data_IF_506308463539
#
_entry.id   IF_506308463539
#
_cell.length_a   1.000
_cell.length_b   1.000
_cell.length_c   1.000
_cell.angle_alpha   90.00
_cell.angle_beta   90.00
_cell.angle_gamma   90.00
#
_symmetry.space_group_name_H-M   'P 1'
#
loop_
_entity.id
_entity.type
_entity.pdbx_description
1 polymer ?
#
# COMPACT_ATOMS: atom_id res chain seq x y z
N UNK A 1 -22.54 -13.98 -25.40
CA UNK A 1 -21.78 -13.17 -25.11
C UNK A 1 -20.84 -13.42 -23.93
N UNK A 2 -19.45 -13.44 -23.91
CA UNK A 2 -18.61 -14.15 -23.50
C UNK A 2 -18.98 -12.97 -22.47
N UNK A 3 -18.85 -13.48 -21.04
CA UNK A 3 -19.19 -12.59 -19.78
C UNK A 3 -17.45 -12.03 -19.74
N UNK A 4 -16.68 -11.03 -19.97
CA UNK A 4 -15.83 -10.00 -19.75
C UNK A 4 -15.86 -9.89 -18.45
N UNK A 5 -15.17 -10.84 -17.44
CA UNK A 5 -15.04 -10.18 -16.47
C UNK A 5 -13.93 -9.34 -15.80
N UNK A 6 -13.02 -9.91 -16.88
CA UNK A 6 -11.90 -9.29 -16.86
C UNK A 6 -11.79 -8.26 -18.00
N UNK A 7 -12.51 -7.41 -17.90
CA UNK A 7 -12.38 -5.94 -19.27
C UNK A 7 -13.34 -4.29 -18.31
N UNK A 8 -12.50 -3.64 -18.75
CA UNK A 8 -12.73 -2.06 -18.34
C UNK A 8 -14.38 -1.80 -18.33
N UNK A 9 -14.80 -2.97 -19.56
CA UNK A 9 -16.30 -2.84 -19.58
C UNK A 9 -16.87 -3.32 -18.48
N UNK A 10 -16.35 -3.84 -17.55
CA UNK A 10 -17.27 -4.19 -16.20
C UNK A 10 -16.58 -2.99 -15.02
N UNK A 11 -17.74 -2.41 -14.73
CA UNK A 11 -17.47 -1.31 -13.41
C UNK A 11 -16.45 -1.44 -12.51
N UNK A 12 -16.93 -3.04 -12.40
CA UNK A 12 -16.30 -3.42 -10.72
C UNK A 12 -14.90 -3.75 -11.17
N UNK A 13 -14.30 -4.43 -12.42
CA UNK A 13 -13.13 -4.22 -12.55
C UNK A 13 -12.37 -2.64 -12.82
N UNK A 14 -12.80 -2.39 -13.67
CA UNK A 14 -12.60 -0.68 -14.18
C UNK A 14 -11.94 -0.25 -12.42
N UNK A 15 -12.99 0.09 -11.43
CA UNK A 15 -12.69 0.74 -9.77
C UNK A 15 -11.63 -0.20 -9.66
N UNK A 16 -11.80 -1.69 -9.60
CA UNK A 16 -10.73 -2.78 -8.65
C UNK A 16 -9.07 -2.18 -9.74
N UNK A 17 -9.17 -1.87 -11.23
CA UNK A 17 -7.93 -1.65 -11.50
C UNK A 17 -7.10 -0.09 -11.51
N UNK A 18 -8.11 0.78 -11.50
CA UNK A 18 -8.30 2.32 -10.86
C UNK A 18 -7.40 1.98 -9.40
N UNK A 19 -8.22 1.97 -8.28
CA UNK A 19 -7.33 1.57 -7.28
C UNK A 19 -6.55 0.98 -6.81
N UNK A 20 -6.21 -0.08 -7.57
CA UNK A 20 -4.74 -0.94 -7.24
C UNK A 20 -3.76 0.07 -8.43
N UNK A 21 -4.15 0.20 -9.47
CA UNK A 21 -3.11 1.57 -9.84
C UNK A 21 -2.71 2.34 -8.52
N UNK A 22 -3.89 3.06 -8.13
CA UNK A 22 -3.22 4.10 -6.82
C UNK A 22 -2.86 3.46 -6.10
N UNK A 23 -2.95 2.52 -5.05
CA UNK A 23 -2.34 1.63 -4.43
C UNK A 23 -0.70 1.38 -4.40
N UNK A 24 -0.34 1.02 -6.05
CA UNK A 24 0.59 0.57 -6.21
C UNK A 24 1.67 1.48 -6.66
N UNK A 25 1.23 2.79 -6.96
CA UNK A 25 1.79 4.24 -7.39
C UNK A 25 2.46 4.43 -6.15
N UNK A 26 1.06 4.71 -5.05
CA UNK A 26 1.37 4.89 -3.48
C UNK A 26 3.11 4.31 -2.93
N UNK A 27 2.64 2.45 -3.83
CA UNK A 27 4.00 2.06 -3.06
C UNK A 27 5.29 2.14 -3.59
N UNK A 28 5.26 2.66 -4.58
CA UNK A 28 6.57 3.08 -5.86
C UNK A 28 7.33 4.36 -5.17
N UNK A 29 5.94 5.55 -5.20
CA UNK A 29 6.30 6.22 -4.74
C UNK A 29 6.90 6.80 -3.27
N UNK A 30 6.42 5.65 -2.22
CA UNK A 30 7.49 5.45 -0.89
C UNK A 30 8.78 5.20 -1.57
N UNK A 31 8.87 4.31 -2.38
CA UNK A 31 10.56 4.10 -2.78
C UNK A 31 11.47 5.52 -2.87
N UNK A 32 10.64 6.17 -3.76
CA UNK A 32 11.34 7.48 -3.64
C UNK A 32 11.53 8.58 -2.48
N UNK A 33 10.56 8.60 -1.74
CA UNK A 33 10.50 9.32 -0.72
C UNK A 33 11.79 8.77 0.03
N UNK A 34 11.59 7.63 0.30
CA UNK A 34 12.71 6.69 1.15
C UNK A 34 14.45 7.44 0.56
N UNK A 35 14.46 7.37 -0.63
CA UNK A 35 15.74 7.66 -1.14
C UNK A 35 16.29 8.98 -1.22
N UNK A 36 14.68 10.23 -1.11
CA UNK A 36 15.07 11.86 -0.74
C UNK A 36 15.61 11.67 0.70
N UNK A 37 15.00 10.74 1.74
CA UNK A 37 15.34 11.42 3.10
C UNK A 37 16.56 10.65 3.14
N UNK A 38 17.39 9.42 2.67
CA UNK A 38 18.42 8.69 2.79
C UNK A 38 19.34 10.27 1.99
N UNK A 39 19.02 10.79 1.14
CA UNK A 39 20.19 11.66 0.72
C UNK A 39 20.08 13.10 1.66
N UNK A 40 19.13 13.49 1.50
CA UNK A 40 19.09 14.91 2.49
C UNK A 40 19.44 14.65 3.75
N UNK A 41 19.54 13.26 4.25
CA UNK A 41 20.33 13.30 5.76
C UNK A 41 21.21 12.71 5.50
N UNK A 42 21.99 12.88 4.49
CA UNK A 42 23.19 11.92 4.16
C UNK A 42 23.62 10.13 5.42
N UNK A 43 22.55 10.10 5.14
CA UNK A 43 22.48 8.37 5.52
C UNK A 43 22.14 7.30 5.10
N UNK A 44 23.54 6.50 4.22
CA UNK A 44 23.04 5.60 3.33
C UNK A 44 23.23 4.37 3.93
N UNK A 45 22.20 3.47 3.44
CA UNK A 45 22.68 1.48 3.94
C UNK A 45 24.02 1.31 3.53
N UNK A 46 24.58 1.36 2.00
CA UNK A 46 25.50 0.92 2.28
C UNK A 46 26.77 2.09 1.51
N UNK A 47 28.35 1.69 1.50
CA UNK A 47 29.11 2.43 1.53
C UNK A 47 29.34 3.42 0.00
N UNK A 48 29.63 2.70 -0.97
CA UNK A 48 29.24 2.87 -2.17
C UNK A 48 28.23 3.85 -2.51
N UNK A 49 26.96 4.21 -1.83
CA UNK A 49 26.23 5.28 -2.17
C UNK A 49 26.93 6.30 -1.33
N UNK A 50 27.85 6.12 -0.62
CA UNK A 50 28.18 7.44 0.18
C UNK A 50 28.60 8.81 -1.34
N UNK A 51 29.08 8.65 -1.88
CA UNK A 51 29.78 9.32 -3.60
C UNK A 51 28.34 10.25 -4.06
N UNK A 52 26.78 9.68 -3.78
CA UNK A 52 25.61 10.57 -3.94
C UNK A 52 26.03 11.82 -2.87
N UNK A 53 26.43 11.81 -1.69
CA UNK A 53 25.94 12.48 -0.67
C UNK A 53 27.29 13.28 -0.35
N UNK A 54 27.38 14.46 0.62
CA UNK A 54 29.07 15.20 0.88
C UNK A 54 29.67 14.25 1.71
N UNK A 55 30.73 14.03 1.13
CA UNK A 55 32.04 12.89 1.46
C UNK A 55 32.09 13.03 2.68
N UNK A 56 31.47 14.40 3.03
CA UNK A 56 32.35 14.33 4.94
C UNK A 56 31.25 14.61 5.79
N UNK A 57 30.50 14.46 5.28
CA UNK A 57 28.83 13.86 6.28
C UNK A 57 27.97 13.12 6.07
N UNK A 58 28.53 12.18 4.58
CA UNK A 58 27.80 10.96 5.05
C UNK A 58 28.19 9.48 5.40
N UNK A 59 27.31 9.58 6.33
CA UNK A 59 27.75 7.94 7.40
C UNK A 59 26.74 7.20 6.93
N UNK A 60 27.53 5.96 7.22
CA UNK A 60 27.08 4.52 6.69
C UNK A 60 26.12 4.07 7.86
N UNK A 61 24.87 4.03 8.02
CA UNK A 61 24.03 3.89 9.09
C UNK A 61 22.67 3.19 8.69
N UNK A 62 22.16 2.23 9.88
CA UNK A 62 20.89 2.12 9.22
C UNK A 62 19.73 2.70 9.91
N UNK A 63 20.74 3.21 10.96
CA UNK A 63 19.47 3.12 12.23
C UNK A 63 19.00 4.54 12.59
N UNK A 64 19.21 5.68 11.43
CA UNK A 64 18.60 6.99 11.24
C UNK A 64 17.32 6.90 11.93
N UNK A 65 16.70 7.51 12.62
CA UNK A 65 15.21 7.99 13.29
C UNK A 65 14.19 7.65 12.22
N UNK A 66 14.73 8.90 11.28
CA UNK A 66 13.64 9.33 10.13
C UNK A 66 13.44 8.46 9.10
N UNK A 67 14.33 8.19 8.59
CA UNK A 67 15.09 6.86 7.12
C UNK A 67 13.85 5.96 7.99
N UNK A 68 14.43 4.62 9.17
CA UNK A 68 13.85 3.57 9.29
C UNK A 68 12.02 4.15 9.67
N UNK A 69 11.79 5.20 9.72
CA UNK A 69 10.31 5.34 9.81
C UNK A 69 9.88 5.36 8.64
N UNK A 70 10.42 6.46 7.51
CA UNK A 70 9.86 5.64 6.13
C UNK A 70 10.26 4.44 5.98
N UNK A 71 11.22 3.80 6.43
CA UNK A 71 11.39 2.33 5.75
C UNK A 71 10.11 1.27 6.62
N UNK A 72 9.73 1.84 7.67
CA UNK A 72 8.93 0.85 8.28
C UNK A 72 7.24 1.67 7.69
N UNK A 73 7.12 2.29 7.27
CA UNK A 73 5.76 2.90 6.38
C UNK A 73 6.62 1.71 5.22
N UNK A 74 7.14 1.97 4.17
CA UNK A 74 7.01 0.84 2.88
C UNK A 74 6.92 -0.29 3.58
N UNK A 75 7.56 -1.00 4.36
CA UNK A 75 7.72 -2.34 4.68
C UNK A 75 5.41 -2.56 4.83
N UNK A 76 5.00 -1.79 5.66
CA UNK A 76 3.90 -2.00 5.92
C UNK A 76 2.88 -2.10 5.09
N UNK A 77 3.36 -1.37 4.10
CA UNK A 77 2.48 -0.92 2.60
C UNK A 77 2.94 -2.25 1.73
N UNK A 78 4.51 -2.96 1.70
CA UNK A 78 4.46 -4.13 0.94
C UNK A 78 3.72 -5.15 2.07
N UNK A 79 3.55 -5.47 3.03
CA UNK A 79 2.99 -6.13 3.66
C UNK A 79 1.41 -6.25 3.56
N UNK A 80 0.63 -5.33 2.92
CA UNK A 80 -1.04 -4.80 2.94
C UNK A 80 -1.02 -4.44 1.42
N UNK A 81 -0.60 -3.91 0.50
CA UNK A 81 -1.09 -3.87 -0.42
C UNK A 81 -0.75 -5.26 -1.77
N UNK A 82 0.30 -5.79 -1.29
CA UNK A 82 0.01 -7.29 -2.26
C UNK A 82 -1.00 -8.05 -1.64
N UNK A 83 -1.27 -8.45 -0.57
CA UNK A 83 -2.61 -9.20 -0.40
C UNK A 83 -3.73 -8.43 -1.09
N UNK A 84 -3.96 -7.18 -0.63
CA UNK A 84 -5.44 -6.40 -1.26
C UNK A 84 -4.84 -6.57 -2.63
N UNK A 85 -4.32 -6.32 -3.60
CA UNK A 85 -4.12 -6.63 -5.07
C UNK A 85 -4.48 -8.36 -5.69
N UNK A 86 -3.95 -9.56 -4.99
CA UNK A 86 -4.62 -10.89 -5.08
C UNK A 86 -5.76 -10.88 -4.70
N UNK A 87 -6.23 -10.19 -3.57
CA UNK A 87 -7.74 -10.69 -2.89
C UNK A 87 -8.69 -9.80 -3.95
N UNK A 88 -8.12 -8.64 -3.78
CA UNK A 88 -8.80 -7.72 -4.84
C UNK A 88 -9.43 -8.55 -6.40
N UNK A 89 -8.31 -8.59 -6.50
CA UNK A 89 -8.53 -9.08 -8.15
C UNK A 89 -9.29 -10.86 -7.90
N UNK A 90 -8.96 -11.61 -6.93
CA UNK A 90 -10.20 -13.26 -6.99
C UNK A 90 -11.83 -12.11 -6.54
N UNK A 91 -11.71 -11.40 -5.83
CA UNK A 91 -13.16 -10.42 -5.53
C UNK A 91 -13.92 -10.05 -6.76
N UNK A 92 -13.13 -9.37 -7.79
CA UNK A 92 -13.56 -9.40 -9.11
C UNK A 92 -14.40 -10.63 -9.26
N UNK A 93 -13.69 -11.25 -9.30
CA UNK A 93 -14.56 -12.99 -10.04
C UNK A 93 -15.52 -13.43 -9.37
N UNK A 94 -15.57 -13.24 -8.26
CA UNK A 94 -17.35 -13.20 -7.48
C UNK A 94 -17.86 -12.72 -7.86
N UNK A 95 -18.08 -11.44 -8.80
CA UNK A 95 -19.11 -11.02 -9.28
C UNK A 95 -20.10 -10.36 -8.52
N UNK A 96 -19.49 -9.28 -7.25
CA UNK A 96 -20.06 -8.82 -6.68
C UNK A 96 -21.14 -7.53 -6.78
N UNK A 97 -21.82 -6.98 -5.96
CA UNK A 97 -22.14 -6.02 -6.89
C UNK A 97 -21.50 -4.82 -6.33
N UNK A 98 -21.60 -3.63 -7.64
CA UNK A 98 -20.67 -2.72 -8.06
C UNK A 98 -20.41 -1.87 -6.76
N UNK A 99 -21.93 -1.01 -6.04
CA UNK A 99 -21.70 0.08 -4.81
C UNK A 99 -20.82 -0.59 -3.95
N UNK A 100 -20.80 -2.23 -3.65
CA UNK A 100 -20.24 -2.62 -2.45
C UNK A 100 -18.59 -2.69 -2.80
N UNK A 101 -18.24 -3.24 -3.92
CA UNK A 101 -17.26 -3.69 -4.28
C UNK A 101 -16.67 -2.10 -4.53
N UNK A 102 -16.86 -1.36 -4.83
CA UNK A 102 -16.46 0.39 -4.89
C UNK A 102 -15.90 0.96 -3.35
N UNK A 103 -16.73 1.02 -2.40
CA UNK A 103 -16.84 0.85 -1.15
C UNK A 103 -15.84 0.20 -0.52
N UNK A 104 -15.69 -0.77 -0.87
CA UNK A 104 -14.41 -1.71 -0.30
C UNK A 104 -12.90 -1.18 -1.04
N UNK A 105 -12.78 -0.67 -1.93
CA UNK A 105 -11.83 -0.09 -2.66
C UNK A 105 -11.27 1.10 -2.09
N UNK A 106 -12.50 1.96 -1.82
CA UNK A 106 -12.30 3.12 -1.99
C UNK A 106 -11.83 3.19 0.15
N UNK A 107 -12.37 2.57 0.43
CA UNK A 107 -12.24 2.54 2.06
C UNK A 107 -10.47 1.67 2.33
N UNK A 108 -10.24 1.30 1.63
CA UNK A 108 -8.85 0.13 1.78
C UNK A 108 -8.13 1.37 1.42
N UNK A 109 -8.28 2.32 0.03
CA UNK A 109 -7.25 3.33 0.00
C UNK A 109 -7.58 4.53 0.78
N UNK A 110 -8.85 4.79 1.09
CA UNK A 110 -8.47 6.04 2.31
C UNK A 110 -7.67 5.68 3.65
N UNK A 111 -7.73 4.47 4.08
CA UNK A 111 -7.17 4.00 5.51
C UNK A 111 -5.59 3.86 5.05
N UNK A 112 -5.34 3.41 3.56
CA UNK A 112 -3.77 3.69 3.53
C UNK A 112 -3.67 4.82 3.57
N UNK A 113 -3.94 5.59 2.84
CA UNK A 113 -3.57 6.83 2.52
C UNK A 113 -3.06 7.82 4.21
N UNK A 114 -4.27 7.86 5.18
CA UNK A 114 -4.44 7.94 6.11
C UNK A 114 -3.81 7.71 7.57
N UNK A 115 -3.23 6.31 7.05
CA UNK A 115 -2.43 5.58 7.93
C UNK A 115 -1.33 6.12 7.85
N UNK A 116 -0.55 6.26 6.68
CA UNK A 116 0.68 7.16 6.26
C UNK A 116 0.93 8.22 6.32
N UNK A 117 -0.17 9.31 6.88
CA UNK A 117 -0.16 10.48 7.16
C UNK A 117 0.16 10.66 8.70
N UNK A 118 -0.68 9.52 9.19
CA UNK A 118 -0.64 9.68 10.93
C UNK A 118 0.69 8.98 11.34
N UNK A 119 1.11 7.98 10.23
CA UNK A 119 2.72 7.71 10.56
C UNK A 119 3.47 8.39 11.03
N UNK A 120 3.73 9.23 9.84
CA UNK A 120 4.44 10.31 9.53
C UNK A 120 4.44 11.49 10.56
N UNK A 121 3.16 11.76 10.92
CA UNK A 121 3.00 13.02 11.96
C UNK A 121 2.87 12.44 13.43
N UNK A 122 3.25 11.13 13.39
CA UNK A 122 3.36 10.38 15.14
C UNK A 122 2.29 10.42 15.54
N UNK A 123 1.20 10.38 14.64
CA UNK A 123 0.22 10.45 15.96
C UNK A 123 -0.45 9.10 16.10
N UNK A 124 -0.52 8.48 17.49
CA UNK A 124 -1.35 7.40 18.10
C UNK A 124 -2.62 8.34 18.81
N UNK A 125 -3.81 7.67 18.83
CA UNK A 125 -4.10 5.83 18.64
C UNK A 125 -3.84 5.68 16.94
N UNK A 126 -4.51 6.88 16.29
CA UNK A 126 -4.96 6.91 14.99
C UNK A 126 -4.11 6.23 13.60
N UNK A 127 -2.91 5.97 13.47
CA UNK A 127 -2.31 5.34 13.21
C UNK A 127 -2.84 3.50 13.55
N UNK A 128 -2.94 3.03 14.33
CA UNK A 128 -3.39 1.83 15.01
C UNK A 128 -4.92 1.47 14.29
N UNK A 129 -5.91 2.52 14.49
CA UNK A 129 -7.07 2.49 14.05
C UNK A 129 -7.86 2.20 12.09
N UNK A 130 -6.06 2.90 11.66
CA UNK A 130 -6.32 2.92 10.11
C UNK A 130 -5.72 1.81 9.87
N UNK A 131 -4.56 1.01 10.52
CA UNK A 131 -4.39 0.25 10.13
C UNK A 131 -5.31 -1.60 10.34
N UNK A 132 -5.71 -1.02 11.50
CA UNK A 132 -7.23 -2.34 11.39
C UNK A 132 -8.05 -1.93 10.80
N UNK A 133 -8.25 -0.88 9.83
CA UNK A 133 -9.77 -0.35 9.01
C UNK A 133 -9.27 -1.17 7.70
N UNK A 134 -7.85 -0.91 7.27
CA UNK A 134 -7.21 -1.44 6.35
C UNK A 134 -7.02 -2.78 6.46
N UNK A 135 -6.76 -3.80 7.25
CA UNK A 135 -6.98 -4.92 7.43
C UNK A 135 -8.55 -5.28 7.24
N UNK A 136 -9.55 -5.00 7.90
CA UNK A 136 -10.41 -5.45 8.10
C UNK A 136 -11.14 -5.29 6.84
N UNK A 137 -11.39 -4.62 5.78
CA UNK A 137 -11.51 -4.67 4.33
C UNK A 137 -10.87 -5.26 3.81
N UNK A 138 -9.49 -5.80 3.47
CA UNK A 138 -8.98 -6.73 3.22
C UNK A 138 -9.48 -8.05 3.27
N UNK A 139 -9.51 -8.36 4.63
CA UNK A 139 -10.08 -9.13 5.25
C UNK A 139 -11.68 -9.84 4.95
N UNK A 140 -12.52 -8.79 4.96
CA UNK A 140 -13.83 -9.05 4.11
C UNK A 140 -14.09 -9.66 3.17
N UNK A 141 -13.57 -9.06 1.83
CA UNK A 141 -12.82 -9.39 0.41
C UNK A 141 -12.20 -10.77 0.66
N UNK A 142 -11.39 -11.30 1.47
CA UNK A 142 -11.42 -12.23 1.53
C UNK A 142 -12.17 -13.39 2.17
N UNK A 143 -12.74 -13.19 3.02
CA UNK A 143 -13.69 -13.96 3.08
C UNK A 143 -15.03 -14.35 2.28
N UNK A 144 -15.06 -13.35 1.43
CA UNK A 144 -16.38 -13.59 0.60
C UNK A 144 -15.96 -14.66 -0.69
N UNK A 145 -14.34 -14.22 -0.82
CA UNK A 145 -13.74 -15.31 -1.72
C UNK A 145 -13.88 -16.69 -1.22
N UNK A 146 -13.02 -17.38 -0.39
CA UNK A 146 -13.26 -18.16 0.64
C UNK A 146 -14.84 -18.69 0.06
N UNK A 147 -15.87 -18.57 0.78
CA UNK A 147 -16.99 -18.92 1.01
C UNK A 147 -17.50 -18.93 -0.78
N UNK A 148 -17.25 -18.29 -1.70
CA UNK A 148 -17.31 -18.58 -3.07
C UNK A 148 -16.57 -20.01 -3.58
N UNK A 149 -15.84 -19.99 -3.14
CA UNK A 149 -14.71 -21.19 -3.06
C UNK A 149 -15.70 -22.20 -2.15
N UNK A 150 -15.48 -23.73 -3.57
CA UNK A 150 -15.57 -24.81 -3.03
C UNK A 150 -14.33 -25.42 -2.20
N UNK A 151 -13.99 -25.69 -1.05
CA UNK A 151 -13.55 -26.41 -0.05
C UNK A 151 -13.69 -27.46 0.10
#
# INVERSE_FOLDING_TARGET
MADRVVSFDNPVFASYAAYAGLASMKMMGMTLVTVYHRITKNVFSNPEDTCFGAKEKSVVRLDHPDVERVRRLHLNDLENIPPFLVIGFLYVLTKPSSDVALWHYRAFLACRLLHTACYLAGLQPWRGIFFFSGLATTLSMAVQVVAKGSL
#
